data_IF_470777016756
#
_entry.id   IF_470777016756
#
_cell.length_a   1.000
_cell.length_b   1.000
_cell.length_c   1.000
_cell.angle_alpha   90.00
_cell.angle_beta   90.00
_cell.angle_gamma   90.00
#
_symmetry.space_group_name_H-M   'P 1'
#
loop_
_entity.id
_entity.type
_entity.pdbx_description
1 polymer ?
#
# COMPACT_ATOMS: atom_id res chain seq x y z
N UNK A 1 25.18 -53.44 -2.11
CA UNK A 1 25.75 -51.97 -2.03
C UNK A 1 24.48 -51.96 -3.07
N UNK A 2 23.52 -51.16 -3.13
CA UNK A 2 23.03 -49.66 -2.20
C UNK A 2 23.53 -49.16 -3.34
N UNK A 3 22.88 -48.52 -4.32
CA UNK A 3 23.23 -47.61 -5.22
C UNK A 3 21.33 -47.56 -6.17
N UNK A 4 21.38 -46.17 -6.71
CA UNK A 4 20.00 -46.20 -7.35
C UNK A 4 18.72 -46.64 -6.95
N UNK A 5 18.41 -45.57 -5.91
CA UNK A 5 16.81 -45.29 -5.25
C UNK A 5 16.40 -44.11 -5.68
N UNK A 6 17.31 -43.26 -5.43
CA UNK A 6 17.44 -41.85 -5.06
C UNK A 6 17.49 -40.78 -6.09
N UNK A 7 18.05 -41.37 -7.24
CA UNK A 7 17.71 -40.69 -8.29
C UNK A 7 16.75 -40.12 -9.44
N UNK A 8 15.69 -41.15 -8.91
CA UNK A 8 14.08 -41.20 -9.91
C UNK A 8 13.37 -40.33 -8.98
N UNK A 9 12.98 -39.97 -7.39
CA UNK A 9 12.11 -39.25 -6.60
C UNK A 9 12.70 -37.74 -6.39
N UNK A 10 13.55 -37.20 -7.87
CA UNK A 10 13.40 -35.86 -7.32
C UNK A 10 13.15 -35.45 -9.23
N UNK A 11 12.42 -36.27 -9.72
CA UNK A 11 12.15 -35.99 -11.46
C UNK A 11 10.52 -35.94 -11.52
N UNK A 12 10.17 -35.87 -10.65
CA UNK A 12 8.63 -36.06 -10.68
C UNK A 12 7.71 -34.72 -9.79
N UNK A 13 8.45 -33.34 -10.26
CA UNK A 13 8.18 -31.91 -9.52
C UNK A 13 8.04 -31.00 -10.88
N UNK A 14 8.39 -31.64 -12.52
CA UNK A 14 8.26 -30.51 -13.66
C UNK A 14 7.01 -30.79 -14.36
N UNK A 15 5.95 -30.04 -14.10
CA UNK A 15 5.29 -28.91 -15.16
C UNK A 15 4.03 -29.29 -14.39
N UNK A 16 3.42 -27.93 -14.04
CA UNK A 16 2.05 -27.05 -14.56
C UNK A 16 2.46 -25.89 -14.42
N UNK A 17 2.22 -25.22 -15.93
CA UNK A 17 2.24 -23.85 -16.36
C UNK A 17 0.91 -23.16 -15.80
N UNK A 18 1.64 -21.90 -15.27
CA UNK A 18 0.90 -20.43 -15.87
C UNK A 18 -0.32 -19.78 -15.21
N UNK A 19 -0.21 -19.78 -13.77
CA UNK A 19 -0.54 -18.69 -13.64
C UNK A 19 0.39 -18.48 -12.10
N UNK A 20 0.68 -16.80 -11.85
CA UNK A 20 1.93 -16.74 -11.00
C UNK A 20 1.79 -16.76 -9.93
N UNK A 21 1.58 -18.26 -8.58
CA UNK A 21 1.22 -17.66 -7.70
C UNK A 21 2.56 -18.14 -6.88
N UNK A 22 3.49 -17.67 -6.84
CA UNK A 22 4.78 -17.54 -6.20
C UNK A 22 5.08 -18.72 -5.44
N UNK A 23 5.64 -19.53 -5.76
CA UNK A 23 5.61 -20.76 -4.79
C UNK A 23 6.35 -20.70 -3.37
N UNK A 24 6.16 -21.47 -2.81
CA UNK A 24 6.42 -21.46 -0.81
C UNK A 24 8.42 -21.60 -0.43
N UNK A 25 8.90 -22.24 -1.94
CA UNK A 25 10.42 -22.19 -1.75
C UNK A 25 10.88 -21.18 -2.52
N UNK A 26 10.37 -20.10 -3.32
CA UNK A 26 10.69 -18.98 -4.18
C UNK A 26 10.38 -18.09 -2.68
N UNK A 27 9.64 -18.25 -2.05
CA UNK A 27 9.41 -17.32 -0.70
C UNK A 27 10.40 -17.50 0.53
N UNK A 28 10.71 -18.79 0.14
CA UNK A 28 11.47 -18.76 1.61
C UNK A 28 13.05 -18.69 1.29
N UNK A 29 13.42 -18.63 -0.15
CA UNK A 29 14.54 -18.14 -0.84
C UNK A 29 14.65 -16.50 -0.73
N UNK A 30 14.11 -16.20 -1.31
CA UNK A 30 14.00 -14.60 -1.41
C UNK A 30 14.25 -14.10 0.31
N UNK A 31 13.73 -14.86 1.22
CA UNK A 31 13.58 -14.56 2.34
C UNK A 31 14.90 -14.16 3.36
N UNK A 32 15.69 -15.57 2.56
CA UNK A 32 17.10 -16.22 3.00
C UNK A 32 17.95 -15.54 2.47
N UNK A 33 18.12 -15.19 1.09
CA UNK A 33 18.82 -14.55 0.23
C UNK A 33 18.77 -12.86 1.28
N UNK A 34 17.52 -12.41 1.50
CA UNK A 34 17.59 -10.73 1.87
C UNK A 34 18.33 -10.78 3.13
N UNK A 35 18.45 -11.54 3.76
CA UNK A 35 18.77 -11.90 5.54
C UNK A 35 20.25 -11.82 5.59
N UNK A 36 20.47 -12.88 4.52
CA UNK A 36 21.86 -13.09 3.96
C UNK A 36 22.55 -12.04 3.50
N UNK A 37 22.22 -10.93 2.77
CA UNK A 37 22.70 -10.16 2.51
C UNK A 37 22.56 -9.09 3.30
N UNK A 38 22.53 -9.34 4.89
CA UNK A 38 22.68 -8.01 5.61
C UNK A 38 23.47 -8.25 7.24
N UNK A 39 23.54 -10.25 7.36
CA UNK A 39 24.45 -10.30 8.18
C UNK A 39 25.16 -11.67 7.57
N UNK A 40 25.06 -12.01 6.18
CA UNK A 40 25.95 -13.13 5.96
C UNK A 40 26.35 -14.66 6.61
N UNK A 41 24.83 -15.05 6.43
CA UNK A 41 24.49 -15.91 6.85
C UNK A 41 25.51 -17.71 6.69
N UNK A 42 26.03 -18.16 7.67
CA UNK A 42 26.38 -19.72 7.60
C UNK A 42 25.58 -20.83 6.77
N UNK A 43 26.10 -21.45 6.22
CA UNK A 43 25.62 -22.27 5.40
C UNK A 43 24.75 -23.52 6.17
N UNK A 44 24.89 -23.64 7.49
CA UNK A 44 24.43 -24.17 8.07
C UNK A 44 23.10 -23.44 9.20
N UNK A 45 23.62 -21.97 9.42
CA UNK A 45 22.13 -21.34 9.81
C UNK A 45 21.47 -20.71 8.25
N UNK A 46 21.91 -20.60 7.28
CA UNK A 46 20.72 -21.01 5.53
C UNK A 46 19.80 -22.33 5.73
N UNK A 47 19.92 -23.46 6.21
CA UNK A 47 19.27 -24.42 6.22
C UNK A 47 18.55 -24.32 7.51
N UNK A 48 18.36 -24.21 8.51
CA UNK A 48 17.90 -24.36 9.48
C UNK A 48 17.24 -23.34 9.87
N UNK A 49 17.26 -22.00 9.00
CA UNK A 49 16.25 -20.57 8.71
C UNK A 49 15.24 -20.79 7.66
N UNK A 50 15.86 -21.72 6.41
CA UNK A 50 15.43 -22.41 5.32
C UNK A 50 13.80 -23.09 6.00
N UNK A 51 14.20 -23.72 7.01
CA UNK A 51 12.93 -24.83 7.55
C UNK A 51 11.99 -24.23 8.29
N UNK A 52 12.74 -22.96 8.90
CA UNK A 52 11.68 -22.34 9.99
C UNK A 52 10.43 -21.49 8.90
N UNK A 53 11.24 -21.41 8.18
CA UNK A 53 10.39 -19.83 6.51
C UNK A 53 9.03 -20.55 6.29
N UNK A 54 9.72 -22.33 5.85
CA UNK A 54 8.97 -23.02 5.20
C UNK A 54 8.17 -23.34 5.43
N UNK A 55 7.93 -23.51 6.83
CA UNK A 55 6.81 -24.07 7.90
C UNK A 55 5.78 -23.36 7.89
N UNK A 56 6.44 -22.10 8.41
CA UNK A 56 5.62 -20.91 8.72
C UNK A 56 4.91 -20.33 7.41
N UNK A 57 5.71 -20.41 6.21
CA UNK A 57 4.73 -19.84 4.92
C UNK A 57 3.67 -20.78 4.32
N UNK A 58 3.75 -22.57 4.88
CA UNK A 58 3.35 -23.57 4.28
C UNK A 58 2.16 -22.99 5.16
N UNK A 59 1.97 -23.02 6.53
CA UNK A 59 0.97 -22.69 7.53
C UNK A 59 0.53 -21.37 6.87
N UNK A 60 1.02 -20.26 6.68
CA UNK A 60 0.68 -19.32 6.55
C UNK A 60 -0.89 -19.62 4.89
N UNK A 61 -0.31 -19.96 4.45
CA UNK A 61 -0.84 -20.38 2.60
C UNK A 61 -2.02 -21.11 2.71
N UNK A 62 -1.82 -22.01 3.39
CA UNK A 62 -3.21 -22.80 4.18
C UNK A 62 -4.49 -21.76 4.69
N UNK A 63 -3.83 -21.35 6.26
CA UNK A 63 -4.94 -20.23 6.43
C UNK A 63 -5.31 -19.23 5.83
N UNK A 64 -4.35 -19.13 4.88
CA UNK A 64 -5.24 -17.56 3.62
C UNK A 64 -6.08 -18.56 2.93
N UNK A 65 -6.33 -19.97 2.63
CA UNK A 65 -7.00 -20.21 1.50
C UNK A 65 -8.26 -20.73 2.39
N UNK A 66 -8.20 -20.60 3.58
CA UNK A 66 -9.69 -20.89 4.48
C UNK A 66 -10.95 -19.69 4.21
N UNK A 67 -10.19 -18.44 3.88
CA UNK A 67 -10.77 -17.55 4.01
C UNK A 67 -11.41 -16.88 5.42
N UNK A 68 -11.22 -17.25 6.11
CA UNK A 68 -11.65 -16.85 7.93
C UNK A 68 -10.82 -15.91 8.44
N UNK A 69 -11.01 -15.80 9.21
CA UNK A 69 -10.06 -14.77 10.44
C UNK A 69 -8.89 -15.05 11.06
N UNK A 70 -8.09 -15.77 10.14
CA UNK A 70 -6.91 -16.44 10.61
C UNK A 70 -5.87 -15.02 10.75
N UNK A 71 -6.38 -13.19 10.97
CA UNK A 71 -5.46 -12.11 10.41
C UNK A 71 -4.14 -12.66 11.67
N UNK A 72 -5.38 -12.85 12.63
CA UNK A 72 -4.59 -12.85 14.11
C UNK A 72 -2.93 -13.70 14.64
N UNK A 73 -4.09 -15.10 13.89
CA UNK A 73 -2.98 -16.54 14.00
C UNK A 73 -1.87 -16.48 12.63
N UNK A 74 -1.81 -15.55 11.65
CA UNK A 74 -0.81 -15.17 10.73
C UNK A 74 -0.09 -14.12 11.36
N UNK A 75 -0.57 -13.59 11.59
CA UNK A 75 0.49 -12.08 12.54
C UNK A 75 1.26 -12.92 14.06
N UNK A 76 0.62 -13.92 14.67
CA UNK A 76 1.57 -14.91 15.66
C UNK A 76 2.23 -15.48 14.91
N UNK A 77 1.85 -16.56 13.95
CA UNK A 77 3.19 -17.22 13.33
C UNK A 77 4.40 -16.36 12.91
N UNK A 78 3.98 -15.16 12.16
CA UNK A 78 4.68 -14.64 12.02
C UNK A 78 5.85 -13.80 13.02
N UNK A 79 5.62 -13.41 14.00
CA UNK A 79 6.44 -13.06 15.42
C UNK A 79 6.89 -14.38 16.15
N UNK A 80 6.74 -15.16 15.67
CA UNK A 80 6.92 -16.43 16.21
C UNK A 80 8.38 -16.72 14.82
N UNK A 81 8.09 -17.15 14.15
CA UNK A 81 9.31 -17.31 12.97
C UNK A 81 10.32 -16.27 12.96
N UNK A 82 10.61 -15.29 13.47
CA UNK A 82 11.30 -14.04 13.62
C UNK A 82 11.70 -14.32 15.09
N UNK A 83 10.79 -14.72 16.05
CA UNK A 83 11.81 -15.20 17.23
C UNK A 83 12.86 -16.12 17.00
N UNK A 84 12.35 -17.70 16.85
CA UNK A 84 13.25 -18.91 16.16
C UNK A 84 14.01 -18.22 15.10
N UNK A 85 14.06 -17.07 14.02
CA UNK A 85 15.28 -16.94 13.37
C UNK A 85 16.18 -16.04 14.08
N UNK A 86 15.78 -15.22 15.28
CA UNK A 86 16.75 -14.74 15.76
C UNK A 86 17.88 -15.37 17.05
N UNK A 87 16.93 -16.47 17.22
CA UNK A 87 17.32 -17.66 18.61
C UNK A 87 18.88 -18.37 17.72
N UNK A 88 18.82 -18.26 16.17
CA UNK A 88 19.86 -18.79 15.19
C UNK A 88 20.84 -17.94 14.88
N UNK A 89 20.35 -16.91 14.66
CA UNK A 89 21.53 -15.61 14.77
C UNK A 89 22.76 -15.45 16.07
N UNK A 90 24.01 -15.19 15.53
CA UNK A 90 24.84 -14.80 16.71
C UNK A 90 24.49 -13.11 17.15
N UNK A 91 25.02 -13.14 18.25
CA UNK A 91 24.71 -11.26 18.94
C UNK A 91 25.13 -10.64 18.14
N UNK A 92 26.81 -10.87 17.11
CA UNK A 92 27.18 -10.11 16.01
C UNK A 92 26.50 -10.09 15.15
N UNK A 93 25.48 -11.21 14.16
CA UNK A 93 24.49 -10.50 13.22
C UNK A 93 23.30 -10.30 13.86
N UNK A 94 22.78 -10.40 14.97
CA UNK A 94 22.15 -9.51 15.48
C UNK A 94 22.26 -8.05 15.68
N UNK A 95 23.19 -7.64 16.02
CA UNK A 95 23.72 -5.95 16.03
C UNK A 95 23.93 -5.34 14.37
N UNK A 96 24.25 -6.45 13.93
CA UNK A 96 24.07 -5.62 12.24
C UNK A 96 22.72 -5.81 11.98
N UNK A 97 21.85 -6.73 12.45
CA UNK A 97 20.58 -6.74 11.90
C UNK A 97 19.90 -5.65 12.16
N UNK A 98 20.11 -5.34 13.59
CA UNK A 98 19.31 -3.71 13.85
C UNK A 98 19.83 -2.59 13.01
N UNK A 99 21.09 -2.75 12.94
CA UNK A 99 21.83 -1.32 12.29
C UNK A 99 21.25 -1.44 11.24
N UNK A 100 21.28 -2.55 10.29
CA UNK A 100 20.47 -2.45 8.90
C UNK A 100 19.20 -1.78 8.99
N UNK A 101 18.41 -2.39 9.79
CA UNK A 101 17.02 -1.71 10.00
C UNK A 101 16.90 -0.60 10.52
N UNK A 102 17.71 0.36 11.32
CA UNK A 102 18.02 1.66 11.81
C UNK A 102 18.28 2.79 10.49
N UNK A 103 19.19 2.05 9.78
CA UNK A 103 19.61 2.61 8.05
C UNK A 103 18.50 2.86 7.39
N UNK A 104 18.33 1.64 6.80
CA UNK A 104 16.44 1.62 6.10
C UNK A 104 15.18 2.44 6.33
N UNK A 105 15.14 2.40 8.38
CA UNK A 105 14.18 3.67 8.71
C UNK A 105 14.64 4.88 8.47
N UNK A 106 16.00 5.56 8.64
CA UNK A 106 16.20 6.96 8.69
C UNK A 106 15.83 6.98 7.02
N UNK A 107 16.79 6.04 5.98
CA UNK A 107 16.67 6.23 4.59
C UNK A 107 15.28 6.49 3.69
N UNK A 108 14.02 5.43 4.73
CA UNK A 108 12.60 5.82 4.11
C UNK A 108 12.38 6.87 4.90
N UNK A 109 12.65 7.30 6.16
CA UNK A 109 12.13 8.50 6.31
C UNK A 109 12.85 9.98 5.59
N UNK A 110 13.60 9.96 5.15
CA UNK A 110 14.25 11.08 3.95
C UNK A 110 13.58 10.87 2.83
N UNK A 111 13.54 10.29 2.55
CA UNK A 111 12.59 9.64 1.43
C UNK A 111 11.40 10.33 1.30
N UNK A 112 10.57 10.06 2.41
CA UNK A 112 9.10 10.18 2.34
C UNK A 112 8.85 11.66 2.87
N UNK A 113 10.17 13.07 2.84
CA UNK A 113 10.24 14.12 3.54
C UNK A 113 10.82 14.41 2.24
N UNK A 114 11.38 14.18 0.86
CA UNK A 114 11.64 14.48 -0.20
C UNK A 114 10.17 14.33 -1.26
N UNK A 115 9.48 13.53 -0.88
CA UNK A 115 8.27 13.05 -1.16
C UNK A 115 7.24 14.39 -1.28
N UNK A 116 7.14 14.75 0.01
CA UNK A 116 6.47 16.14 0.47
C UNK A 116 7.00 17.12 0.17
N UNK A 117 8.36 17.39 0.17
CA UNK A 117 8.62 18.74 0.18
C UNK A 117 8.31 18.76 -1.27
N UNK A 118 8.92 17.91 -2.89
CA UNK A 118 8.49 17.55 -3.99
C UNK A 118 7.05 18.03 -4.01
N UNK A 119 6.33 17.38 -3.24
CA UNK A 119 4.74 17.66 -3.35
C UNK A 119 4.62 19.57 -2.92
N UNK A 120 4.87 19.96 -1.75
CA UNK A 120 4.58 21.06 -1.16
C UNK A 120 4.93 22.28 -2.26
N UNK A 121 6.19 22.00 -2.98
CA UNK A 121 6.68 23.04 -4.05
C UNK A 121 6.10 23.27 -5.43
N UNK A 122 6.37 22.09 -5.58
CA UNK A 122 5.45 21.66 -6.96
C UNK A 122 3.87 21.63 -7.59
N UNK A 123 3.54 20.82 -6.46
CA UNK A 123 1.80 20.36 -6.39
C UNK A 123 1.14 21.00 -6.13
N UNK A 124 1.43 21.37 -4.53
CA UNK A 124 0.15 22.13 -3.99
C UNK A 124 0.21 23.87 -4.80
N UNK A 125 1.29 24.20 -5.32
CA UNK A 125 0.94 25.64 -5.34
C UNK A 125 -0.20 25.57 -6.91
N UNK A 126 0.23 24.88 -7.46
CA UNK A 126 -0.99 24.80 -8.57
C UNK A 126 -2.22 24.29 -8.37
N UNK A 127 -2.46 23.06 -7.65
CA UNK A 127 -3.85 22.83 -6.96
C UNK A 127 -4.10 23.81 -6.66
N UNK A 128 -3.86 24.70 -5.64
CA UNK A 128 -4.07 25.75 -5.17
C UNK A 128 -4.61 26.78 -5.90
N UNK A 129 -3.95 26.99 -6.89
CA UNK A 129 -4.35 28.16 -7.93
C UNK A 129 -5.45 27.94 -8.75
N UNK A 130 -5.15 26.72 -8.72
CA UNK A 130 -6.48 26.15 -9.80
C UNK A 130 -7.77 26.10 -8.66
N UNK A 131 -8.03 26.07 -7.94
CA UNK A 131 -9.40 25.80 -6.62
C UNK A 131 -9.77 27.36 -6.69
N UNK A 132 -8.53 28.22 -6.80
CA UNK A 132 -9.14 29.53 -6.77
C UNK A 132 -9.55 30.20 -7.70
N UNK A 133 -9.11 29.92 -8.88
CA UNK A 133 -9.88 30.04 -10.13
C UNK A 133 -10.86 29.61 -10.44
N UNK A 134 -11.64 28.18 -9.63
CA UNK A 134 -12.90 27.41 -9.61
C UNK A 134 -13.42 28.40 -9.11
N UNK A 135 -13.09 28.61 -7.33
CA UNK A 135 -14.04 29.52 -7.16
C UNK A 135 -14.32 30.90 -7.61
N UNK A 136 -13.85 31.58 -7.77
CA UNK A 136 -14.63 32.37 -8.80
C UNK A 136 -15.73 31.83 -9.94
N UNK A 137 -15.87 31.13 -9.95
CA UNK A 137 -16.73 29.82 -11.05
C UNK A 137 -17.87 29.94 -10.39
N UNK A 138 -17.87 29.22 -8.81
CA UNK A 138 -19.06 29.55 -7.94
C UNK A 138 -19.93 30.52 -7.30
N UNK A 139 -21.39 29.90 -7.06
CA UNK A 139 -22.42 30.92 -7.17
C UNK A 139 -22.02 31.10 -5.29
N UNK A 140 -22.31 31.53 -4.84
CA UNK A 140 -22.30 31.59 -2.76
C UNK A 140 -22.89 30.53 -2.50
N UNK A 141 -24.27 29.94 -3.57
CA UNK A 141 -24.81 28.81 -2.63
C UNK A 141 -23.87 27.45 -2.99
N UNK A 142 -23.40 27.45 -4.11
CA UNK A 142 -22.11 26.36 -4.72
C UNK A 142 -21.24 26.48 -3.23
N UNK A 143 -20.44 27.60 -3.30
CA UNK A 143 -19.14 27.76 -1.97
C UNK A 143 -19.94 27.64 -0.70
N UNK A 144 -21.26 27.61 0.06
CA UNK A 144 -21.85 27.13 0.92
C UNK A 144 -22.08 25.31 1.18
N UNK A 145 -22.73 25.24 0.17
CA UNK A 145 -22.37 23.53 0.11
C UNK A 145 -21.23 22.79 -0.06
N UNK A 146 -19.86 23.43 -0.46
CA UNK A 146 -18.96 23.01 -0.61
C UNK A 146 -18.26 23.23 1.00
N UNK A 147 -18.61 24.46 1.45
CA UNK A 147 -18.15 24.13 2.56
C UNK A 147 -18.68 23.07 3.89
N UNK A 148 -19.96 22.98 3.44
CA UNK A 148 -20.90 21.74 4.40
C UNK A 148 -20.50 20.56 3.83
N UNK A 149 -20.16 20.58 2.90
CA UNK A 149 -19.61 18.71 2.88
C UNK A 149 -18.20 18.46 3.34
N UNK A 150 -17.60 19.89 3.67
CA UNK A 150 -15.82 19.48 4.18
C UNK A 150 -16.35 19.32 5.57
N UNK A 151 -17.14 20.06 6.14
CA UNK A 151 -17.33 19.79 7.35
C UNK A 151 -18.11 18.26 8.13
N UNK A 152 -18.70 17.59 6.84
CA UNK A 152 -18.66 16.06 7.09
C UNK A 152 -17.76 14.84 6.95
N UNK A 153 -16.72 15.43 6.76
CA UNK A 153 -15.57 14.35 6.19
C UNK A 153 -15.30 13.88 7.68
N UNK A 154 -15.20 12.85 8.13
CA UNK A 154 -14.49 12.46 9.15
C UNK A 154 -13.62 12.86 9.79
N UNK A 155 -13.34 13.48 10.55
CA UNK A 155 -12.55 13.91 11.73
C UNK A 155 -11.35 12.91 11.76
N UNK A 156 -10.44 13.19 11.48
CA UNK A 156 -9.25 11.42 10.90
C UNK A 156 -8.93 10.90 12.54
N UNK A 157 -9.83 10.55 13.36
CA UNK A 157 -9.64 9.34 14.06
C UNK A 157 -9.07 8.07 13.24
N UNK A 158 -7.64 7.45 13.38
CA UNK A 158 -7.62 6.26 13.11
C UNK A 158 -8.26 5.42 13.83
N UNK A 159 -9.50 4.95 13.78
CA UNK A 159 -9.96 3.65 14.01
C UNK A 159 -10.05 2.91 13.26
N UNK A 160 -9.55 1.96 13.78
CA UNK A 160 -9.70 0.45 12.60
C UNK A 160 -11.25 0.39 12.66
N UNK A 161 -11.68 0.04 11.04
CA UNK A 161 -12.73 0.15 10.48
C UNK A 161 -13.38 -1.55 11.28
N UNK A 162 -12.55 -1.88 11.81
CA UNK A 162 -13.58 -3.46 12.40
C UNK A 162 -14.04 -3.29 13.79
N UNK A 163 -13.35 -1.77 14.36
CA UNK A 163 -13.77 -1.60 15.59
C UNK A 163 -15.01 -0.79 15.75
N UNK A 164 -15.28 0.26 14.70
CA UNK A 164 -16.52 0.94 14.55
C UNK A 164 -17.46 0.24 15.15
N UNK A 165 -18.60 0.96 15.37
CA UNK A 165 -19.93 0.70 16.13
C UNK A 165 -20.73 0.14 14.65
N UNK A 166 -21.89 -0.30 14.64
CA UNK A 166 -23.07 -0.37 13.91
C UNK A 166 -23.10 1.24 13.47
N UNK A 167 -23.23 1.95 14.61
CA UNK A 167 -24.18 3.48 14.67
C UNK A 167 -23.16 4.42 13.91
N UNK A 168 -21.62 4.04 14.32
CA UNK A 168 -20.66 4.76 13.58
C UNK A 168 -20.28 4.79 12.10
N UNK A 169 -20.42 3.36 11.61
CA UNK A 169 -20.46 2.78 10.19
C UNK A 169 -21.97 3.39 9.65
N UNK A 170 -22.99 3.90 10.23
CA UNK A 170 -24.23 4.21 9.82
C UNK A 170 -24.10 5.62 9.81
N UNK A 171 -23.62 6.21 10.18
CA UNK A 171 -22.98 7.95 10.23
C UNK A 171 -22.13 8.50 9.39
N UNK A 172 -20.89 7.42 9.37
CA UNK A 172 -20.23 7.42 8.05
C UNK A 172 -20.98 7.02 6.82
N UNK A 173 -22.04 6.09 6.78
CA UNK A 173 -22.35 5.94 5.32
C UNK A 173 -23.62 7.60 4.93
N UNK A 174 -24.52 7.97 6.17
CA UNK A 174 -25.23 9.21 5.79
C UNK A 174 -24.44 10.08 5.84
N UNK A 175 -23.02 10.54 6.35
CA UNK A 175 -22.16 11.49 6.06
C UNK A 175 -21.92 11.43 4.30
N UNK A 176 -21.60 10.06 4.15
CA UNK A 176 -21.17 10.01 2.65
C UNK A 176 -22.20 9.71 1.63
N UNK A 177 -23.24 10.04 2.25
CA UNK A 177 -24.65 10.24 1.05
C UNK A 177 -24.99 11.71 0.47
N UNK A 178 -25.03 12.57 2.12
CA UNK A 178 -24.81 13.96 2.32
C UNK A 178 -24.28 14.62 1.76
N UNK A 179 -22.60 14.61 1.45
CA UNK A 179 -21.62 14.67 0.40
C UNK A 179 -21.82 14.47 -0.50
N UNK A 180 -22.25 13.55 -0.65
CA UNK A 180 -22.77 13.42 -2.88
C UNK A 180 -23.97 14.59 -2.53
N UNK A 181 -24.94 14.62 -2.21
CA UNK A 181 -26.51 15.41 -2.63
C UNK A 181 -25.75 16.86 -2.02
N UNK A 182 -24.71 17.28 -1.49
CA UNK A 182 -24.95 18.62 -1.74
C UNK A 182 -23.70 18.56 -2.97
N UNK A 183 -22.53 18.19 -3.21
CA UNK A 183 -21.22 18.25 -4.10
C UNK A 183 -22.31 17.61 -5.88
N UNK A 184 -22.54 16.84 -5.59
CA UNK A 184 -23.34 16.21 -7.29
C UNK A 184 -24.11 17.10 -8.24
N UNK A 185 -25.12 17.90 -7.52
CA UNK A 185 -25.64 19.03 -8.68
C UNK A 185 -24.09 19.78 -9.18
N UNK A 186 -22.61 20.52 -8.05
CA UNK A 186 -22.22 21.24 -8.39
C UNK A 186 -20.91 20.69 -9.59
N UNK A 187 -20.59 18.85 -9.08
CA UNK A 187 -19.71 18.38 -10.21
C UNK A 187 -20.90 18.29 -12.21
N UNK A 188 -22.00 18.29 -11.89
CA UNK A 188 -22.44 17.92 -12.69
C UNK A 188 -22.85 19.41 -13.71
N UNK A 189 -22.96 20.72 -12.77
CA UNK A 189 -23.19 21.71 -13.03
C UNK A 189 -21.48 22.65 -13.97
N UNK A 190 -21.04 22.27 -13.51
CA UNK A 190 -19.07 22.83 -14.03
C UNK A 190 -18.69 21.42 -14.38
N UNK A 191 -19.05 20.60 -15.15
CA UNK A 191 -18.19 19.54 -15.12
C UNK A 191 -17.21 19.40 -16.66
N UNK A 192 -17.51 20.37 -17.34
CA UNK A 192 -16.23 21.28 -18.66
C UNK A 192 -15.26 21.15 -17.87
N UNK A 193 -15.31 22.05 -16.94
CA UNK A 193 -14.35 23.30 -16.39
C UNK A 193 -13.67 22.12 -14.89
N UNK A 194 -13.85 21.47 -14.18
CA UNK A 194 -13.49 20.40 -13.71
C UNK A 194 -12.97 18.99 -14.63
N UNK A 195 -13.31 18.53 -15.70
CA UNK A 195 -11.98 17.93 -16.67
C UNK A 195 -11.38 18.48 -17.21
N UNK A 196 -11.77 20.01 -17.50
CA UNK A 196 -10.35 21.09 -18.07
C UNK A 196 -9.31 21.12 -16.92
N UNK A 197 -9.46 21.21 -15.46
CA UNK A 197 -8.81 21.39 -14.29
C UNK A 197 -7.67 19.82 -14.36
N UNK A 198 -8.43 19.08 -14.94
CA UNK A 198 -8.03 17.63 -14.33
C UNK A 198 -6.84 17.60 -15.67
N UNK A 199 -7.25 18.12 -16.98
CA UNK A 199 -6.36 17.29 -17.74
C UNK A 199 -5.38 18.79 -17.76
N UNK A 200 -5.35 19.30 -17.40
CA UNK A 200 -4.44 20.39 -16.86
C UNK A 200 -3.31 20.37 -15.61
N UNK A 201 -3.71 19.16 -14.35
CA UNK A 201 -3.13 18.98 -13.51
C UNK A 201 -2.44 17.74 -13.39
N UNK A 202 -2.57 16.73 -14.61
CA UNK A 202 -2.14 15.41 -14.90
C UNK A 202 -0.95 15.41 -15.35
N UNK A 203 -0.30 16.55 -16.21
CA UNK A 203 1.37 16.60 -16.34
C UNK A 203 1.94 16.29 -14.49
N UNK A 204 1.02 17.55 -13.94
CA UNK A 204 2.00 18.02 -13.01
C UNK A 204 1.83 16.37 -11.88
N UNK A 205 0.65 15.73 -11.95
CA UNK A 205 0.60 14.37 -11.10
C UNK A 205 1.38 13.39 -11.35
N UNK A 206 1.86 13.16 -13.11
CA UNK A 206 2.53 12.64 -13.49
C UNK A 206 3.63 12.34 -13.07
N UNK A 207 4.23 14.14 -13.29
CA UNK A 207 5.54 14.59 -12.68
C UNK A 207 5.62 13.85 -11.50
N UNK A 208 4.87 14.62 -10.31
CA UNK A 208 4.93 13.80 -8.95
C UNK A 208 5.27 12.44 -8.38
N UNK A 209 4.61 11.63 -9.48
CA UNK A 209 4.66 10.14 -9.24
C UNK A 209 5.81 9.75 -10.02
N UNK A 210 6.69 10.28 -11.12
CA UNK A 210 7.58 9.83 -11.49
C UNK A 210 8.48 10.25 -10.32
N UNK A 211 8.51 11.10 -9.59
CA UNK A 211 9.68 11.65 -8.54
C UNK A 211 9.61 10.78 -7.48
N UNK A 212 8.34 10.44 -7.14
CA UNK A 212 7.86 9.20 -5.80
C UNK A 212 8.57 7.63 -6.40
N UNK A 213 8.44 7.59 -7.70
CA UNK A 213 9.62 6.28 -8.07
C UNK A 213 11.05 6.45 -8.12
N UNK A 214 11.65 7.48 -8.74
CA UNK A 214 13.02 7.93 -8.38
C UNK A 214 13.37 7.76 -6.95
N UNK A 215 12.66 8.17 -6.20
CA UNK A 215 12.94 7.89 -4.75
C UNK A 215 13.13 6.46 -4.23
N UNK A 216 12.52 5.16 -5.21
CA UNK A 216 12.18 4.58 -4.75
C UNK A 216 11.28 3.74 -4.05
N UNK A 217 10.18 4.54 -4.06
CA UNK A 217 8.63 4.06 -3.20
C UNK A 217 8.09 3.08 -4.23
N UNK A 218 8.64 1.97 -4.72
CA UNK A 218 8.06 0.80 -5.47
C UNK A 218 6.53 0.06 -4.74
N UNK A 219 5.89 0.75 -4.12
CA UNK A 219 4.31 0.33 -3.55
C UNK A 219 3.66 1.30 -3.94
N UNK A 220 3.87 2.41 -5.00
CA UNK A 220 2.98 2.42 -5.93
C UNK A 220 2.29 1.15 -6.65
N UNK A 221 1.89 0.51 -6.18
CA UNK A 221 1.34 -0.95 -6.61
C UNK A 221 0.61 0.51 -7.57
N UNK A 222 0.88 -0.35 -9.23
CA UNK A 222 0.07 -0.23 -10.39
C UNK A 222 -1.19 -0.98 -9.80
N UNK A 223 -2.66 -0.11 -9.14
CA UNK A 223 -3.77 -0.60 -8.93
C UNK A 223 -4.02 -0.31 -10.63
N UNK A 224 -4.35 -1.09 -11.74
CA UNK A 224 -3.92 -1.01 -12.79
C UNK A 224 -4.40 0.29 -13.47
N UNK A 225 -3.24 0.48 -14.71
CA UNK A 225 -3.93 1.52 -15.41
C UNK A 225 -5.52 1.42 -15.55
N UNK A 226 -6.52 2.62 -15.03
CA UNK A 226 -7.31 2.62 -14.83
C UNK A 226 -8.24 2.92 -16.05
N UNK A 227 -8.86 2.20 -16.65
CA UNK A 227 -9.77 3.03 -18.27
C UNK A 227 -10.10 3.57 -17.83
N UNK A 228 -10.47 5.01 -18.52
CA UNK A 228 -11.76 5.95 -18.33
C UNK A 228 -12.69 5.19 -17.94
N UNK A 229 -12.91 5.54 -16.77
CA UNK A 229 -14.20 4.98 -16.26
C UNK A 229 -15.01 5.96 -15.00
N UNK A 230 -16.35 6.69 -15.78
CA UNK A 230 -16.94 8.04 -15.09
C UNK A 230 -16.42 7.67 -13.58
N UNK A 231 -16.33 6.33 -12.97
CA UNK A 231 -16.50 6.28 -11.75
C UNK A 231 -14.77 6.75 -11.07
N UNK A 232 -13.58 7.38 -12.30
CA UNK A 232 -12.60 7.61 -12.10
C UNK A 232 -12.67 9.63 -11.97
N UNK A 233 -13.35 9.82 -13.05
CA UNK A 233 -13.76 11.43 -12.92
C UNK A 233 -14.75 12.14 -12.09
N UNK A 234 -15.63 11.50 -11.14
CA UNK A 234 -16.23 11.55 -9.84
C UNK A 234 -15.27 11.74 -8.75
N UNK A 235 -14.36 10.80 -8.68
CA UNK A 235 -12.87 11.03 -7.59
C UNK A 235 -12.52 11.29 -7.82
N UNK A 236 -11.88 12.48 -8.93
CA UNK A 236 -11.35 13.63 -8.85
C UNK A 236 -12.13 14.62 -8.40
N UNK A 237 -12.79 15.06 -9.05
CA UNK A 237 -14.02 16.32 -8.68
C UNK A 237 -14.33 16.30 -7.19
N UNK A 238 -14.56 15.11 -6.22
CA UNK A 238 -14.97 15.27 -4.61
C UNK A 238 -13.69 15.35 -4.03
N UNK A 239 -12.37 14.78 -4.58
CA UNK A 239 -11.10 15.29 -3.71
C UNK A 239 -10.93 16.26 -3.93
N UNK A 240 -10.75 17.66 -5.25
CA UNK A 240 -10.86 18.51 -5.74
C UNK A 240 -11.54 19.97 -4.58
N UNK A 241 -12.66 19.28 -4.53
CA UNK A 241 -13.81 20.36 -3.73
C UNK A 241 -13.40 20.33 -2.43
N UNK A 242 -13.19 18.95 -2.00
CA UNK A 242 -12.94 18.55 -0.67
C UNK A 242 -11.88 18.70 0.30
N UNK A 243 -10.57 19.13 -0.39
CA UNK A 243 -9.33 19.79 0.26
C UNK A 243 -9.36 21.31 0.15
N UNK A 244 -8.49 21.53 1.36
CA UNK A 244 -8.12 23.04 1.50
C UNK A 244 -6.29 23.37 0.94
#
# INVERSE_FOLDING_TARGET
MRGIKITLMMLLFCQAVLAQKVSVEEIAEKKITKLDEKVSLTENQKVEISAIILESTTEIKELRKNKAENQDVIMQLRKEEKAKIKEILSEEQQTLLKEAKKAKRVENKARRENIKAYNKEHVKPVVSEKRKEFELLLSQDEKDAITAARMLKPQHKKMDRKALSEEEKEVMKSNGEEMRKLLNPIIEAHKQELETIKAELEPIYEAAKANAQKEGELNFKNKGKKKNSKKGDKRFAYRFLLSE
#
